data_IF_122402396899
#
_entry.id   IF_122402396899
#
_cell.length_a   1.000
_cell.length_b   1.000
_cell.length_c   1.000
_cell.angle_alpha   90.00
_cell.angle_beta   90.00
_cell.angle_gamma   90.00
#
_symmetry.space_group_name_H-M   'P 1'
#
loop_
_entity.id
_entity.type
_entity.pdbx_description
1 polymer ?
#
# COMPACT_ATOMS: atom_id res chain seq x y z
N UNK A 1 -6.93 -3.57 23.01
CA UNK A 1 -6.46 -3.01 21.64
C UNK A 1 -5.96 -3.55 20.64
N UNK A 2 -5.05 -4.59 20.39
CA UNK A 2 -3.79 -5.73 20.44
C UNK A 2 -5.35 -6.34 19.39
N UNK A 3 -6.17 -7.29 19.92
CA UNK A 3 -6.84 -8.55 19.77
C UNK A 3 -8.19 -8.24 19.40
N UNK A 4 -8.21 -6.75 19.31
CA UNK A 4 -9.53 -6.06 19.35
C UNK A 4 -10.56 -6.92 20.11
N UNK A 5 -10.33 -7.50 20.81
CA UNK A 5 -11.94 -7.88 22.26
C UNK A 5 -12.66 -6.99 22.44
N UNK A 6 -13.93 -6.90 22.52
CA UNK A 6 -14.45 -6.52 23.12
C UNK A 6 -14.72 -6.44 24.86
N UNK A 7 -14.79 -5.21 25.60
CA UNK A 7 -14.79 -5.44 27.02
C UNK A 7 -15.56 -6.15 27.80
N UNK A 8 -16.73 -6.32 26.97
CA UNK A 8 -17.40 -7.52 27.92
C UNK A 8 -16.57 -9.12 28.07
N UNK A 9 -16.04 -9.26 26.58
CA UNK A 9 -15.26 -10.35 26.02
C UNK A 9 -13.80 -10.41 27.25
N UNK A 10 -13.47 -9.34 27.44
CA UNK A 10 -12.39 -8.93 28.41
C UNK A 10 -12.67 -8.86 29.47
N UNK A 11 -13.44 -8.62 30.06
CA UNK A 11 -14.40 -8.74 31.58
C UNK A 11 -14.06 -10.07 31.82
N UNK A 12 -15.10 -11.22 30.66
CA UNK A 12 -15.20 -12.92 31.55
C UNK A 12 -14.28 -13.36 31.56
N UNK A 13 -13.12 -13.09 30.80
CA UNK A 13 -11.48 -13.81 30.57
C UNK A 13 -10.58 -12.97 32.13
N UNK A 14 -10.97 -11.70 32.38
CA UNK A 14 -9.96 -11.03 33.56
C UNK A 14 -10.75 -11.08 34.46
N UNK A 15 -9.80 -10.67 36.04
CA UNK A 15 -10.62 -10.65 37.00
C UNK A 15 -11.10 -8.97 37.21
N UNK A 16 -11.70 -8.34 36.02
CA UNK A 16 -11.38 -6.93 36.20
C UNK A 16 -13.24 -6.48 36.12
N UNK A 17 -13.44 -5.72 36.58
CA UNK A 17 -14.91 -5.10 36.20
C UNK A 17 -14.65 -4.73 34.76
N UNK A 18 -16.12 -4.80 33.86
CA UNK A 18 -16.19 -4.01 32.95
C UNK A 18 -16.32 -2.49 32.67
N UNK A 19 -16.26 -1.88 33.80
CA UNK A 19 -15.72 -0.44 34.61
C UNK A 19 -14.48 -0.42 34.53
N UNK A 20 -13.86 -1.09 35.27
CA UNK A 20 -12.23 -0.40 35.63
C UNK A 20 -11.54 -0.83 33.92
N UNK A 21 -12.23 -1.57 32.82
CA UNK A 21 -11.90 -2.08 31.87
C UNK A 21 -11.84 -0.77 31.32
N UNK A 22 -13.16 0.17 31.09
CA UNK A 22 -13.44 1.25 30.53
C UNK A 22 -12.51 2.37 30.75
N UNK A 23 -12.36 2.38 31.69
CA UNK A 23 -11.38 3.56 32.42
C UNK A 23 -9.64 3.17 31.86
N UNK A 24 -9.17 2.06 32.53
CA UNK A 24 -8.10 1.71 31.23
C UNK A 24 -7.88 1.80 30.06
N UNK A 25 -9.27 1.32 29.20
CA UNK A 25 -9.11 1.47 28.13
C UNK A 25 -8.98 3.45 27.50
N UNK A 26 -9.99 4.07 27.96
CA UNK A 26 -10.05 5.20 28.03
C UNK A 26 -8.76 6.19 28.30
N UNK A 27 -7.99 5.87 29.35
CA UNK A 27 -6.62 6.00 30.00
C UNK A 27 -5.76 6.26 28.56
N UNK A 28 -5.72 5.41 28.29
CA UNK A 28 -4.66 5.05 26.83
C UNK A 28 -5.34 5.07 25.60
N UNK A 29 -6.40 5.43 25.08
CA UNK A 29 -6.86 5.75 24.26
C UNK A 29 -6.92 7.73 23.95
N UNK A 30 -6.56 8.06 25.06
CA UNK A 30 -6.56 9.82 25.61
C UNK A 30 -4.94 10.14 24.89
N UNK A 31 -4.14 8.96 25.41
CA UNK A 31 -3.43 9.55 24.97
C UNK A 31 -2.37 8.37 23.45
N UNK A 32 -1.46 9.31 22.89
CA UNK A 32 0.03 8.59 21.79
C UNK A 32 1.03 7.68 22.30
N UNK A 33 0.87 6.33 21.71
CA UNK A 33 2.18 5.59 22.19
C UNK A 33 3.30 6.13 21.59
N UNK A 34 4.75 6.04 22.35
CA UNK A 34 5.99 6.56 22.27
C UNK A 34 5.75 6.11 21.03
N UNK A 35 7.10 6.75 20.17
CA UNK A 35 7.82 6.40 19.06
C UNK A 35 9.04 5.35 19.39
N UNK A 36 8.99 4.54 18.79
CA UNK A 36 9.94 3.49 18.44
C UNK A 36 11.13 3.72 17.39
N UNK A 37 12.42 4.61 18.30
CA UNK A 37 13.17 5.28 17.64
C UNK A 37 14.26 3.93 16.95
N UNK A 38 14.19 3.22 17.39
CA UNK A 38 15.49 1.85 16.87
C UNK A 38 14.88 1.47 15.53
N UNK A 39 12.99 1.52 15.42
CA UNK A 39 12.53 0.81 14.26
C UNK A 39 12.59 1.95 13.44
N UNK A 40 12.76 3.26 13.75
CA UNK A 40 12.84 3.96 12.25
C UNK A 40 14.26 4.28 11.86
N UNK A 41 15.26 4.27 12.83
CA UNK A 41 16.49 3.91 12.24
C UNK A 41 16.94 2.67 11.53
N UNK A 42 16.50 1.43 11.79
CA UNK A 42 16.80 0.78 11.06
C UNK A 42 16.26 0.28 9.81
N UNK A 43 15.11 0.70 9.60
CA UNK A 43 14.07 0.60 8.26
C UNK A 43 15.14 1.34 6.99
N UNK A 44 15.43 0.20 5.86
CA UNK A 44 15.90 0.97 5.19
C UNK A 44 15.09 1.03 3.72
N UNK A 45 14.53 -0.64 4.00
CA UNK A 45 13.69 -1.11 2.97
C UNK A 45 11.83 -0.95 3.19
N UNK A 46 11.60 -0.22 2.98
CA UNK A 46 9.69 -0.36 3.09
C UNK A 46 8.60 -0.21 2.30
N UNK A 47 7.50 -1.02 2.87
CA UNK A 47 6.41 -1.29 2.01
C UNK A 47 5.51 -0.13 2.37
N UNK A 48 4.90 0.51 1.48
CA UNK A 48 3.89 2.08 2.08
C UNK A 48 2.80 1.52 1.18
N UNK A 49 1.40 0.95 1.94
CA UNK A 49 0.23 1.35 1.14
C UNK A 49 -0.54 2.05 2.06
N UNK A 50 -2.23 2.05 1.72
CA UNK A 50 -3.22 2.66 2.36
C UNK A 50 -4.27 1.77 2.03
N UNK A 51 -5.64 2.03 3.08
CA UNK A 51 -6.96 1.58 2.95
C UNK A 51 -7.97 2.13 3.47
N UNK A 52 -8.81 2.35 2.79
CA UNK A 52 -10.36 2.71 3.56
C UNK A 52 -10.72 2.01 4.14
N UNK A 53 -10.88 2.82 5.31
CA UNK A 53 -11.58 2.70 6.73
C UNK A 53 -13.59 2.65 6.52
N UNK A 54 -13.78 4.08 6.64
CA UNK A 54 -14.59 4.69 5.86
C UNK A 54 -14.50 6.03 5.06
N UNK A 55 -14.94 5.64 4.04
CA UNK A 55 -14.28 7.00 2.56
C UNK A 55 -14.94 8.33 2.65
N UNK A 56 -14.07 9.33 2.96
CA UNK A 56 -12.76 9.49 2.13
C UNK A 56 -11.69 9.06 3.07
N UNK A 57 -11.68 8.66 3.83
CA UNK A 57 -10.87 8.92 5.24
C UNK A 57 -10.08 6.89 5.04
N UNK A 58 -8.99 6.89 4.88
CA UNK A 58 -8.49 6.18 5.12
C UNK A 58 -7.11 6.10 5.80
N UNK A 59 -6.65 4.55 6.37
CA UNK A 59 -5.52 4.65 6.90
C UNK A 59 -4.42 4.26 6.27
N UNK A 60 -3.31 4.92 6.31
CA UNK A 60 -1.71 4.23 5.62
C UNK A 60 -1.05 3.93 6.29
N UNK A 61 -0.10 3.37 5.99
CA UNK A 61 0.79 2.37 6.60
C UNK A 61 2.34 2.32 5.94
N UNK A 62 3.30 2.14 6.86
CA UNK A 62 4.24 2.37 6.21
C UNK A 62 5.43 1.34 7.12
N UNK A 63 5.53 0.09 6.30
CA UNK A 63 6.20 -1.21 7.31
C UNK A 63 7.63 -1.57 6.70
N UNK A 64 8.07 -2.24 7.60
CA UNK A 64 9.64 -2.43 7.47
C UNK A 64 9.64 -3.56 6.08
N UNK A 65 10.19 -3.79 5.26
CA UNK A 65 10.28 -5.03 4.51
C UNK A 65 10.47 -6.15 4.39
N UNK A 66 11.47 -6.18 5.51
CA UNK A 66 12.44 -7.05 6.06
C UNK A 66 11.24 -8.33 7.21
N UNK A 67 11.10 -7.43 7.92
CA UNK A 67 10.81 -8.25 9.26
C UNK A 67 9.19 -8.15 9.39
N UNK A 68 8.35 -7.16 8.30
CA UNK A 68 7.03 -6.42 8.67
C UNK A 68 6.74 -6.07 9.38
N UNK A 69 7.60 -5.43 10.38
CA UNK A 69 7.23 -4.61 11.33
C UNK A 69 6.54 -3.35 10.98
N UNK A 70 5.30 -2.12 11.81
CA UNK A 70 4.82 -1.50 11.55
C UNK A 70 5.92 -0.16 11.98
N UNK A 71 6.51 0.65 10.94
CA UNK A 71 7.22 1.72 11.16
C UNK A 71 6.12 3.21 11.91
N UNK A 72 5.40 3.28 11.11
CA UNK A 72 3.87 4.16 11.29
C UNK A 72 2.52 4.15 10.74
N UNK A 73 1.93 4.77 11.18
CA UNK A 73 0.42 4.14 10.81
C UNK A 73 0.11 5.95 10.89
N UNK A 74 -0.79 6.22 9.83
CA UNK A 74 -1.81 7.60 9.99
C UNK A 74 -3.08 7.20 9.74
N UNK A 75 -4.18 8.30 10.90
CA UNK A 75 -5.54 7.64 10.29
C UNK A 75 -6.39 9.50 10.81
N UNK A 76 -6.87 10.20 10.32
CA UNK A 76 -7.52 9.67 8.85
C UNK A 76 -6.27 10.47 8.47
N UNK A 77 -6.54 9.95 6.94
CA UNK A 77 -5.64 10.50 6.03
C UNK A 77 -5.83 10.23 4.58
N UNK A 78 -5.81 11.29 3.45
CA UNK A 78 -5.83 11.29 2.46
C UNK A 78 -5.23 10.75 1.40
N UNK A 79 -4.86 9.45 1.00
CA UNK A 79 -3.87 9.20 0.06
C UNK A 79 -3.08 10.07 -1.14
N UNK A 80 -4.39 10.58 -1.76
CA UNK A 80 -4.52 11.73 -2.90
C UNK A 80 -4.00 13.16 -2.36
N UNK A 81 -3.63 13.15 -1.65
CA UNK A 81 -3.70 14.72 -0.66
C UNK A 81 -1.61 14.47 -0.45
N UNK A 82 -0.80 15.39 -1.17
CA UNK A 82 0.31 15.51 -1.09
C UNK A 82 1.17 16.20 0.49
N UNK A 83 0.19 17.14 0.79
CA UNK A 83 0.04 17.74 2.25
C UNK A 83 0.14 17.25 3.42
N UNK A 84 -1.19 15.93 3.22
CA UNK A 84 -0.78 14.91 4.10
C UNK A 84 -0.08 14.19 4.08
N UNK A 85 0.51 13.51 3.19
CA UNK A 85 1.70 12.49 3.16
C UNK A 85 2.71 13.19 3.52
N UNK A 86 3.09 14.61 3.21
CA UNK A 86 4.49 15.35 3.96
C UNK A 86 3.97 15.41 5.65
N UNK A 87 2.96 15.40 5.87
CA UNK A 87 2.96 15.83 7.21
C UNK A 87 3.25 13.84 8.05
N UNK A 88 3.18 13.26 7.44
CA UNK A 88 3.14 12.00 8.13
C UNK A 88 4.50 11.67 7.73
N UNK A 89 5.46 11.97 7.08
CA UNK A 89 6.62 11.09 6.37
C UNK A 89 7.72 12.29 6.96
N UNK A 90 7.56 13.70 6.89
CA UNK A 90 8.50 14.45 7.57
C UNK A 90 8.93 14.38 8.95
N UNK A 91 7.84 13.79 10.11
CA UNK A 91 8.58 13.79 10.98
C UNK A 91 9.14 12.42 11.26
N UNK A 92 9.04 11.41 10.49
CA UNK A 92 9.69 10.04 10.38
C UNK A 92 11.12 9.98 9.90
N UNK A 93 11.33 11.01 8.75
CA UNK A 93 12.76 11.83 8.34
C UNK A 93 13.41 12.74 9.60
N UNK A 94 12.82 13.00 10.39
CA UNK A 94 13.34 13.97 11.70
C UNK A 94 13.85 13.10 12.56
N UNK A 95 12.80 12.17 12.82
CA UNK A 95 13.50 11.06 13.46
C UNK A 95 14.33 10.30 13.11
N UNK A 96 14.95 9.92 12.20
CA UNK A 96 16.27 9.01 11.61
C UNK A 96 15.63 8.14 10.80
N UNK A 97 14.75 8.30 10.06
CA UNK A 97 14.32 7.19 8.70
C UNK A 97 14.70 7.81 7.51
N UNK A 98 15.65 6.77 7.27
CA UNK A 98 16.37 6.90 5.95
C UNK A 98 16.30 5.72 4.74
N UNK A 99 15.76 6.02 3.88
CA UNK A 99 15.07 5.20 3.25
C UNK A 99 15.92 4.82 1.91
N UNK A 100 16.34 4.04 1.53
CA UNK A 100 17.02 3.28 0.36
C UNK A 100 15.93 2.34 -0.59
N UNK A 101 15.12 2.17 -0.28
CA UNK A 101 13.63 1.69 -1.41
C UNK A 101 12.73 2.22 -0.56
N UNK A 102 11.34 2.11 -1.75
CA UNK A 102 9.94 1.81 -0.38
C UNK A 102 9.23 0.81 -2.04
N UNK A 103 8.22 0.21 -1.73
CA UNK A 103 7.27 -0.69 -2.38
C UNK A 103 6.07 0.19 -2.55
N UNK A 104 5.51 0.33 -3.74
CA UNK A 104 4.28 1.30 -3.37
C UNK A 104 3.06 0.87 -4.61
N UNK A 105 1.87 1.31 -4.17
CA UNK A 105 0.94 0.83 -5.11
C UNK A 105 1.14 1.59 -6.51
N UNK A 106 1.69 2.57 -6.31
CA UNK A 106 1.83 3.55 -7.57
C UNK A 106 1.21 5.08 -7.79
N UNK A 107 -0.02 5.49 -6.31
CA UNK A 107 -0.17 6.69 -6.28
C UNK A 107 0.90 7.81 -6.49
N UNK A 108 0.89 8.22 -7.25
CA UNK A 108 1.29 9.36 -7.75
C UNK A 108 1.87 10.59 -6.69
N UNK A 109 1.03 10.76 -5.97
CA UNK A 109 1.28 12.00 -4.66
C UNK A 109 2.34 10.98 -3.64
N UNK A 110 2.02 9.84 -2.96
CA UNK A 110 2.74 8.62 -2.70
C UNK A 110 4.20 9.07 -3.07
N UNK A 111 4.62 8.67 -4.52
CA UNK A 111 5.79 8.54 -5.17
C UNK A 111 6.59 9.65 -4.89
N UNK A 112 5.65 10.67 -5.44
CA UNK A 112 5.92 12.65 -5.22
C UNK A 112 6.96 12.57 -4.11
N UNK A 113 6.16 12.58 -2.51
CA UNK A 113 6.44 12.60 -1.51
C UNK A 113 7.69 12.01 -0.95
N UNK A 114 7.72 10.37 -1.20
CA UNK A 114 9.22 9.94 -1.52
C UNK A 114 10.25 10.41 -1.58
N UNK A 115 10.19 10.85 -3.24
CA UNK A 115 11.34 11.35 -4.08
C UNK A 115 11.68 12.85 -3.46
N UNK A 116 10.79 13.71 -3.12
CA UNK A 116 10.60 14.74 -2.30
C UNK A 116 11.66 14.49 -1.05
N UNK A 117 11.39 13.78 -0.38
CA UNK A 117 12.02 13.48 0.76
C UNK A 117 13.58 12.62 0.60
N UNK A 118 13.31 11.78 -0.10
CA UNK A 118 14.89 10.72 -0.42
C UNK A 118 14.71 10.54 -1.83
N UNK A 119 15.47 12.08 -2.33
CA UNK A 119 15.73 11.86 -3.87
C UNK A 119 16.41 10.67 -4.43
N UNK A 120 17.29 9.86 -3.87
CA UNK A 120 17.90 8.80 -3.91
C UNK A 120 17.39 7.70 -4.19
N UNK A 121 16.05 7.61 -3.34
CA UNK A 121 15.29 6.71 -3.20
C UNK A 121 14.30 5.93 -4.29
N UNK A 122 15.31 4.38 -4.04
CA UNK A 122 14.29 3.34 -5.31
C UNK A 122 13.12 2.69 -5.02
N UNK A 123 12.18 3.57 -6.10
CA UNK A 123 10.70 3.15 -6.16
C UNK A 123 10.67 1.90 -6.64
N UNK A 124 9.89 0.84 -5.88
CA UNK A 124 9.14 -0.30 -6.25
C UNK A 124 8.06 -0.43 -6.92
N UNK A 125 7.18 -0.30 -8.16
CA UNK A 125 5.72 -0.73 -7.95
C UNK A 125 5.31 -1.71 -7.80
N UNK A 126 4.57 -1.56 -7.07
CA UNK A 126 3.70 -3.15 -6.59
C UNK A 126 3.18 -4.03 -7.48
N UNK A 127 3.60 -4.86 -8.23
CA UNK A 127 3.06 -6.00 -9.46
C UNK A 127 1.78 -6.43 -9.37
N UNK A 128 1.18 -6.82 -7.63
CA UNK A 128 0.06 -7.08 -7.74
C UNK A 128 -0.93 -6.10 -8.20
N UNK A 129 -0.59 -4.91 -7.48
CA UNK A 129 -1.52 -4.03 -7.81
C UNK A 129 -1.70 -3.64 -9.31
N UNK A 130 -0.53 -3.45 -10.08
CA UNK A 130 -0.45 -3.05 -11.63
C UNK A 130 -1.42 -4.74 -12.11
N UNK A 131 -0.93 -6.00 -11.93
CA UNK A 131 -1.35 -7.03 -12.33
C UNK A 131 -2.98 -6.87 -11.92
N UNK A 132 -3.55 -6.81 -10.72
CA UNK A 132 -5.04 -6.37 -10.58
C UNK A 132 -5.64 -5.24 -10.91
N UNK A 133 -5.05 -4.02 -11.56
CA UNK A 133 -5.35 -3.31 -12.34
C UNK A 133 -5.80 -2.94 -13.69
N UNK A 134 -4.66 -3.82 -14.35
CA UNK A 134 -4.17 -3.69 -15.51
C UNK A 134 -5.17 -5.08 -16.02
N UNK A 135 -5.44 -6.21 -15.54
CA UNK A 135 -6.64 -7.21 -15.63
C UNK A 135 -8.20 -6.71 -15.52
N UNK A 136 -8.48 -5.44 -15.00
CA UNK A 136 -9.74 -5.61 -13.97
C UNK A 136 -9.81 -4.22 -15.99
N UNK A 137 -9.00 -3.64 -16.36
CA UNK A 137 -9.40 -2.73 -17.51
C UNK A 137 -9.37 -3.61 -18.86
N UNK A 138 -8.41 -4.57 -18.87
CA UNK A 138 -8.33 -5.45 -20.04
C UNK A 138 -9.98 -6.53 -20.10
N UNK A 139 -10.63 -6.63 -18.95
CA UNK A 139 -12.04 -7.62 -18.71
C UNK A 139 -11.12 -8.85 -18.47
N UNK A 140 -12.26 -10.07 -17.92
CA UNK A 140 -12.24 -11.15 -17.93
C UNK A 140 -11.97 -11.88 -19.48
N UNK A 141 -12.67 -11.50 -20.43
CA UNK A 141 -13.04 -12.46 -21.68
C UNK A 141 -12.83 -11.46 -22.74
N UNK A 142 -11.78 -10.93 -22.93
CA UNK A 142 -11.50 -9.73 -23.78
C UNK A 142 -12.08 -10.54 -25.31
N UNK A 143 -12.23 -9.32 -26.32
CA UNK A 143 -12.78 -9.89 -27.82
C UNK A 143 -11.86 -9.51 -28.80
N UNK A 144 -11.02 -8.65 -28.32
CA UNK A 144 -10.49 -7.86 -29.63
C UNK A 144 -8.65 -8.34 -29.39
N UNK A 145 -7.42 -8.72 -30.11
CA UNK A 145 -6.39 -9.23 -30.02
C UNK A 145 -5.57 -8.53 -29.14
N UNK A 146 -5.71 -7.21 -29.70
CA UNK A 146 -4.79 -6.19 -28.23
C UNK A 146 -5.22 -6.15 -27.43
N UNK A 147 -6.47 -6.41 -26.94
CA UNK A 147 -6.83 -6.60 -25.33
C UNK A 147 -6.39 -8.10 -24.84
N UNK A 148 -6.39 -9.18 -25.23
CA UNK A 148 -6.11 -10.24 -25.01
C UNK A 148 -4.38 -10.59 -25.26
N UNK A 149 -3.80 -9.81 -25.78
CA UNK A 149 -2.05 -9.69 -25.82
C UNK A 149 -1.75 -8.71 -24.56
N UNK A 150 -2.39 -7.67 -23.96
CA UNK A 150 -2.15 -6.99 -23.03
C UNK A 150 -2.37 -7.42 -21.57
N UNK A 151 -3.49 -8.22 -22.26
CA UNK A 151 -4.07 -9.10 -20.61
C UNK A 151 -3.17 -9.85 -20.49
N UNK A 152 -2.22 -11.09 -21.16
CA UNK A 152 -0.96 -11.73 -21.08
C UNK A 152 -0.22 -11.23 -20.51
N UNK A 153 0.45 -10.05 -21.09
CA UNK A 153 1.31 -9.39 -19.92
C UNK A 153 0.94 -9.33 -18.83
N UNK A 154 -0.09 -8.60 -18.85
CA UNK A 154 -0.55 -8.12 -17.09
C UNK A 154 -0.54 -9.64 -16.22
N UNK A 155 -0.97 -10.68 -16.81
CA UNK A 155 -1.06 -12.09 -16.18
C UNK A 155 0.18 -12.79 -15.77
N UNK A 156 1.33 -12.40 -16.92
CA UNK A 156 2.83 -12.81 -16.21
C UNK A 156 3.92 -12.08 -15.51
N UNK A 157 3.55 -10.48 -15.15
CA UNK A 157 3.58 -9.52 -14.91
C UNK A 157 3.77 -9.73 -13.44
N UNK A 158 3.44 -10.76 -12.97
CA UNK A 158 3.42 -11.24 -11.26
C UNK A 158 4.39 -12.67 -10.74
N UNK A 159 5.07 -12.84 -12.08
CA UNK A 159 5.70 -14.28 -12.38
C UNK A 159 7.13 -14.23 -12.48
N UNK A 160 7.79 -13.02 -12.99
CA UNK A 160 9.14 -12.59 -13.44
C UNK A 160 10.09 -12.92 -12.12
N UNK A 161 10.66 -14.00 -12.14
CA UNK A 161 12.05 -13.92 -11.07
C UNK A 161 13.46 -13.91 -11.53
N UNK A 162 13.59 -13.31 -13.07
CA UNK A 162 14.91 -13.77 -13.63
C UNK A 162 15.08 -12.69 -14.69
N UNK A 163 16.13 -11.98 -14.50
CA UNK A 163 16.65 -11.17 -15.96
C UNK A 163 15.80 -11.24 -17.31
N UNK A 164 16.27 -12.46 -17.28
CA UNK A 164 16.10 -13.29 -18.46
C UNK A 164 14.67 -13.35 -18.65
N UNK A 165 13.55 -13.67 -18.11
CA UNK A 165 12.34 -13.16 -17.70
C UNK A 165 12.04 -11.69 -17.93
N UNK A 166 12.37 -11.12 -17.25
CA UNK A 166 12.26 -9.53 -17.71
C UNK A 166 12.59 -9.18 -19.06
N UNK A 167 13.40 -9.54 -19.54
CA UNK A 167 13.96 -9.01 -21.05
C UNK A 167 13.10 -9.20 -22.06
N UNK A 168 12.40 -10.72 -21.84
CA UNK A 168 11.00 -11.61 -22.69
C UNK A 168 9.89 -10.61 -22.09
N UNK A 169 9.57 -10.25 -21.08
CA UNK A 169 8.73 -9.42 -20.96
C UNK A 169 8.62 -8.26 -21.88
N UNK A 170 9.52 -7.23 -21.22
CA UNK A 170 9.63 -6.27 -22.03
C UNK A 170 9.77 -6.37 -23.65
N UNK A 171 10.50 -7.19 -24.50
CA UNK A 171 10.40 -7.09 -25.53
C UNK A 171 8.83 -7.45 -25.94
N UNK A 172 7.82 -8.78 -25.43
CA UNK A 172 6.44 -8.66 -25.81
C UNK A 172 6.02 -7.39 -25.49
N UNK A 173 5.74 -6.42 -24.42
CA UNK A 173 5.68 -5.55 -23.98
C UNK A 173 5.61 -4.46 -25.46
N UNK A 174 6.86 -4.29 -26.32
CA UNK A 174 7.44 -3.19 -26.73
C UNK A 174 7.13 -3.77 -28.14
N UNK A 175 6.89 -5.16 -28.45
CA UNK A 175 6.25 -5.82 -29.73
C UNK A 175 4.79 -5.32 -30.12
N UNK A 176 3.82 -5.58 -28.76
CA UNK A 176 2.76 -5.33 -28.44
C UNK A 176 2.56 -3.85 -28.57
N UNK A 177 3.60 -3.06 -28.33
CA UNK A 177 3.06 -1.66 -27.80
C UNK A 177 3.32 -0.91 -29.95
N UNK A 178 4.39 -1.31 -30.61
CA UNK A 178 4.55 -1.30 -31.92
C UNK A 178 3.49 -1.89 -33.04
N UNK A 179 2.65 -2.92 -32.84
CA UNK A 179 1.68 -3.25 -33.09
C UNK A 179 0.58 -2.57 -33.03
N UNK A 180 0.17 -2.19 -31.69
CA UNK A 180 -0.84 -1.56 -31.33
C UNK A 180 -1.16 -0.21 -31.04
N UNK A 181 0.11 0.41 -30.45
CA UNK A 181 -0.07 1.90 -30.18
C UNK A 181 -1.01 3.09 -30.84
N UNK A 182 -0.97 2.51 -32.00
CA UNK A 182 -1.44 3.89 -33.01
C UNK A 182 -3.06 3.87 -33.09
N UNK A 183 -3.38 2.23 -33.08
CA UNK A 183 -4.65 2.29 -32.88
C UNK A 183 -5.30 2.56 -31.60
N UNK A 184 -4.71 2.32 -30.04
CA UNK A 184 -5.30 2.49 -29.19
C UNK A 184 -4.99 3.93 -28.79
N UNK A 185 -4.28 4.64 -29.53
CA UNK A 185 -4.22 6.16 -29.78
C UNK A 185 -5.22 7.01 -29.84
N UNK A 186 -5.95 6.31 -31.05
CA UNK A 186 -7.43 6.62 -32.11
C UNK A 186 -7.92 6.37 -31.07
N UNK A 187 -8.31 5.54 -30.28
CA UNK A 187 -9.68 4.94 -29.55
C UNK A 187 -10.57 6.32 -28.51
N UNK A 188 -11.88 6.35 -29.08
CA UNK A 188 -12.54 7.51 -28.19
C UNK A 188 -12.36 7.48 -27.07
N UNK A 189 -12.51 8.48 -26.56
CA UNK A 189 -12.67 9.01 -24.96
C UNK A 189 -14.12 8.00 -24.13
N UNK A 190 -15.21 8.56 -25.24
CA UNK A 190 -16.33 8.31 -24.30
C UNK A 190 -16.63 7.03 -23.99
N UNK A 191 -15.97 5.97 -24.71
CA UNK A 191 -16.19 4.60 -24.74
C UNK A 191 -15.41 3.93 -23.97
N UNK A 192 -16.33 4.03 -22.72
CA UNK A 192 -15.65 3.20 -21.02
C UNK A 192 -14.67 1.86 -21.66
N UNK A 193 -14.62 0.82 -22.64
CA UNK A 193 -13.86 -0.18 -22.70
C UNK A 193 -12.50 0.04 -23.57
N UNK A 194 -12.65 1.05 -24.50
CA UNK A 194 -11.36 1.86 -25.14
C UNK A 194 -10.56 2.70 -23.88
N UNK A 195 -11.43 2.98 -23.51
CA UNK A 195 -10.92 4.25 -22.36
C UNK A 195 -10.30 3.61 -21.32
N UNK A 196 -11.03 2.73 -21.03
CA UNK A 196 -9.80 1.29 -19.79
C UNK A 196 -8.40 0.76 -20.62
N UNK A 197 -9.05 0.32 -21.95
CA UNK A 197 -7.37 0.44 -22.70
C UNK A 197 -6.05 1.19 -22.43
N UNK A 198 -6.48 2.25 -22.95
CA UNK A 198 -5.45 3.44 -22.87
C UNK A 198 -5.44 3.30 -21.46
N UNK A 199 -5.96 3.63 -20.41
CA UNK A 199 -5.80 3.69 -19.13
C UNK A 199 -4.44 2.02 -19.05
N UNK A 200 -4.77 0.98 -19.11
CA UNK A 200 -4.15 -0.32 -18.85
C UNK A 200 -3.03 0.04 -19.73
N UNK A 201 -2.55 0.42 -21.07
CA UNK A 201 -1.57 0.32 -21.53
C UNK A 201 -0.52 1.94 -20.64
N UNK A 202 -1.36 3.20 -20.53
CA UNK A 202 -0.50 4.37 -19.81
C UNK A 202 -0.11 3.56 -18.55
N UNK A 203 -0.90 3.10 -17.46
CA UNK A 203 -0.22 1.90 -16.48
C UNK A 203 0.56 1.58 -16.66
N UNK A 204 0.84 0.62 -17.36
CA UNK A 204 2.22 -0.14 -17.28
C UNK A 204 3.28 0.27 -17.93
N UNK A 205 2.96 0.96 -19.17
CA UNK A 205 4.10 1.49 -19.71
C UNK A 205 5.10 3.04 -18.48
N UNK A 206 3.95 3.12 -18.11
CA UNK A 206 4.65 4.15 -17.05
C UNK A 206 5.10 3.70 -15.38
N UNK A 207 4.61 2.75 -15.38
CA UNK A 207 5.17 1.69 -14.20
C UNK A 207 6.52 1.08 -14.56
N UNK A 208 7.02 0.62 -15.98
CA UNK A 208 8.02 -0.10 -15.82
C UNK A 208 9.41 0.07 -15.64
N UNK A 209 9.69 1.38 -15.45
CA UNK A 209 10.92 1.43 -15.29
C UNK A 209 11.29 1.46 -13.82
N UNK A 210 10.27 1.24 -13.10
CA UNK A 210 10.04 1.03 -11.24
C UNK A 210 9.52 -0.54 -10.64
N UNK A 211 9.42 -1.40 -12.03
CA UNK A 211 8.69 -2.61 -11.97
C UNK A 211 9.49 -4.22 -11.55
N UNK A 212 10.88 -3.34 -11.59
CA UNK A 212 11.73 -4.62 -11.48
C UNK A 212 12.85 -4.73 -10.68
N UNK A 213 12.52 -3.83 -9.94
CA UNK A 213 14.17 -3.23 -8.72
C UNK A 213 14.55 -4.30 -7.90
N UNK A 214 13.29 -5.41 -7.58
CA UNK A 214 13.55 -6.54 -6.37
C UNK A 214 14.07 -7.97 -6.95
N UNK A 215 14.58 -7.59 -8.64
CA UNK A 215 15.37 -8.53 -9.52
C UNK A 215 16.77 -8.46 -8.81
N UNK A 216 17.19 -7.01 -8.68
CA UNK A 216 18.88 -6.53 -8.56
C UNK A 216 18.96 -6.36 -6.62
N UNK A 217 17.87 -6.37 -6.08
CA UNK A 217 18.18 -6.60 -4.96
C UNK A 217 17.03 -7.47 -4.02
N UNK A 218 17.47 -8.39 -3.61
CA UNK A 218 16.15 -9.21 -2.77
C UNK A 218 15.20 -8.64 -1.27
N UNK A 219 15.98 -7.53 -1.20
CA UNK A 219 15.35 -7.03 0.04
C UNK A 219 14.48 -6.19 -0.41
N UNK A 220 14.28 -5.96 -1.78
CA UNK A 220 13.12 -4.96 -1.97
C UNK A 220 11.47 -6.09 -2.33
N UNK A 221 10.65 -5.69 -1.76
CA UNK A 221 9.84 -6.51 -1.99
C UNK A 221 8.91 -6.56 -3.92
N UNK A 222 8.47 -7.39 -4.23
CA UNK A 222 7.78 -6.76 -5.48
C UNK A 222 6.70 -6.40 -5.44
N UNK A 223 5.87 -6.45 -4.01
CA UNK A 223 4.60 -6.25 -4.04
C UNK A 223 4.01 -5.92 -2.51
N UNK A 224 2.73 -5.53 -2.24
CA UNK A 224 2.72 -4.60 -1.10
C UNK A 224 1.72 -5.66 -0.11
N UNK A 225 1.66 -7.18 -0.61
CA UNK A 225 0.71 -7.91 0.09
C UNK A 225 1.17 -8.68 1.62
N UNK A 226 2.24 -7.77 1.96
CA UNK A 226 2.14 -7.66 3.65
C UNK A 226 1.49 -6.85 4.03
N UNK A 227 1.05 -5.64 4.02
CA UNK A 227 0.06 -4.81 4.09
C UNK A 227 -1.13 -5.63 3.92
N UNK A 228 -1.61 -6.07 2.98
CA UNK A 228 -3.09 -6.25 2.80
C UNK A 228 -3.70 -7.82 4.02
N UNK A 229 -2.46 -8.49 4.44
CA UNK A 229 -3.07 -9.08 5.58
C UNK A 229 -2.92 -8.08 6.60
N UNK A 230 -2.34 -7.29 6.76
CA UNK A 230 -2.31 -6.53 8.17
C UNK A 230 -3.64 -5.63 8.02
N UNK A 231 -4.04 -5.07 7.03
CA UNK A 231 -5.57 -4.06 6.73
C UNK A 231 -6.46 -5.35 7.03
N UNK A 232 -6.78 -5.96 6.63
CA UNK A 232 -7.45 -7.17 7.10
C UNK A 232 -7.60 -7.74 8.51
N UNK A 233 -6.68 -7.39 9.28
CA UNK A 233 -6.59 -7.90 10.68
C UNK A 233 -6.84 -6.50 11.18
N UNK A 234 -6.66 -5.24 11.27
CA UNK A 234 -7.36 -3.88 11.87
C UNK A 234 -8.14 -3.58 11.28
N UNK A 235 -9.15 -3.99 10.29
CA UNK A 235 -10.09 -3.91 9.74
C UNK A 235 -11.10 -4.41 10.83
N UNK A 236 -10.93 -5.68 11.02
CA UNK A 236 -11.44 -7.10 11.75
C UNK A 236 -11.28 -6.47 13.15
N UNK A 237 -10.71 -6.49 13.38
CA UNK A 237 -10.34 -5.46 14.77
C UNK A 237 -11.43 -4.32 15.11
N UNK A 238 -11.07 -3.41 14.17
CA UNK A 238 -12.07 -1.97 14.25
C UNK A 238 -13.40 -2.17 14.52
N UNK A 239 -14.24 -3.04 13.63
CA UNK A 239 -14.74 -3.59 13.71
C UNK A 239 -16.09 -3.64 15.03
N UNK A 240 -15.03 -4.10 16.47
CA UNK A 240 -15.67 -4.16 17.84
C UNK A 240 -15.55 -2.67 18.32
N UNK A 241 -14.89 -1.42 17.93
CA UNK A 241 -14.90 -0.62 18.16
C UNK A 241 -15.53 0.83 17.59
N UNK A 242 -16.37 0.36 16.48
CA UNK A 242 -16.63 1.16 15.49
C UNK A 242 -17.57 2.93 16.24
N UNK A 243 -17.81 2.65 17.88
CA UNK A 243 -18.08 3.56 18.46
C UNK A 243 -17.41 4.47 19.07
N UNK A 244 -16.37 4.31 18.69
CA UNK A 244 -15.19 5.40 19.40
C UNK A 244 -15.33 6.84 18.72
N UNK A 245 -14.99 7.91 19.48
CA UNK A 245 -15.12 9.37 19.32
C UNK A 245 -13.56 9.46 18.24
N UNK A 246 -13.74 10.34 17.21
CA UNK A 246 -12.88 10.38 16.38
C UNK A 246 -11.65 10.63 17.31
N UNK A 247 -11.35 11.51 17.94
CA UNK A 247 -9.91 11.80 18.60
C UNK A 247 -9.54 10.15 19.42
N UNK A 248 -10.37 9.19 19.87
CA UNK A 248 -9.76 8.08 20.38
C UNK A 248 -9.67 7.33 19.03
N UNK A 249 -10.73 7.15 17.70
CA UNK A 249 -9.99 6.21 16.76
C UNK A 249 -8.73 6.31 16.52
N UNK A 250 -7.99 7.71 16.47
CA UNK A 250 -7.19 7.97 15.95
C UNK A 250 -5.86 7.60 16.56
N UNK A 251 -6.05 7.57 18.13
CA UNK A 251 -4.99 7.13 18.86
C UNK A 251 -5.17 5.42 18.96
N UNK A 252 -6.81 4.93 18.93
CA UNK A 252 -6.90 3.18 18.74
C UNK A 252 -5.71 2.96 17.83
N UNK A 253 -5.89 3.39 16.37
CA UNK A 253 -4.99 2.92 15.32
C UNK A 253 -3.25 3.30 15.53
N UNK A 254 -3.27 4.18 16.12
CA UNK A 254 -1.98 4.49 17.07
C UNK A 254 -1.11 3.10 17.92
N UNK A 255 -2.23 2.95 18.33
CA UNK A 255 -1.72 2.11 19.53
C UNK A 255 -2.00 0.70 18.73
N UNK A 256 -2.90 0.53 17.88
CA UNK A 256 -2.40 -0.74 17.32
C UNK A 256 -1.78 -1.37 16.85
N UNK A 257 -0.96 -0.25 15.61
CA UNK A 257 0.27 -0.53 15.00
C UNK A 257 1.43 -0.48 16.28
N UNK A 258 1.34 0.47 17.09
CA UNK A 258 2.33 -0.01 18.39
C UNK A 258 2.31 -1.15 18.93
N UNK A 259 1.30 -1.67 18.62
CA UNK A 259 1.31 -3.22 20.14
C UNK A 259 1.44 -4.35 19.07
N UNK A 260 1.29 -4.55 17.75
CA UNK A 260 0.95 -5.72 16.81
C UNK A 260 2.47 -5.27 15.81
N UNK A 261 3.34 -6.37 16.76
CA UNK A 261 4.20 -6.77 15.63
C UNK A 261 4.82 -7.30 14.69
N UNK A 262 3.50 -8.32 14.89
CA UNK A 262 3.89 -9.16 13.47
C UNK A 262 2.27 -9.27 13.21
#
# INVERSE_FOLDING_TARGET
MREGYAIGHLASISRHSPRKLRYITNYWLNREPPLKKERIERCFHAVFDGTFLKRPDSIIILMDAQDHTVIASSYPTRENSLPQLRAFLVPLKEHGLSLGSVTVDGNPHAIRAFKELWPDITIQRCLVHIQRQGLMWCRAKPKMELAKGLRGLFLRSTYIRTHQEREIFVRDLMEWEKRYADMVNRFPSDHKMLSDLKRARSMILKALPDMFHYLNNKCIPFSTNGLEGYFSRVKWGYRNHRGLAARKRINYFKWYSFLKEK
#
